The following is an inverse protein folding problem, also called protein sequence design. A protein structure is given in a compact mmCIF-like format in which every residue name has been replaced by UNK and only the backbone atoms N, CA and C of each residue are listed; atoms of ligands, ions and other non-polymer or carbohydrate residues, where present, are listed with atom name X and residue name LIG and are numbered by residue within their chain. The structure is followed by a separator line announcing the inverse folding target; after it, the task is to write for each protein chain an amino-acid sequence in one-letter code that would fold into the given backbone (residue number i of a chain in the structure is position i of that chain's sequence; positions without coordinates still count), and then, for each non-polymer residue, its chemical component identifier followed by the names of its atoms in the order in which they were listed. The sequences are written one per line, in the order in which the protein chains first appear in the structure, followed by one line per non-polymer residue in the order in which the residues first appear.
data_IF_764681663269
#
_entry.id   IF_764681663269
#
_cell.length_a   1.000
_cell.length_b   1.000
_cell.length_c   1.000
_cell.angle_alpha   90.00
_cell.angle_beta   90.00
_cell.angle_gamma   90.00
#
_symmetry.space_group_name_H-M   'P 1'
#
loop_
_entity.id
_entity.type
_entity.pdbx_description
1 polymer ?
#
# COMPACT_ATOMS: atom_id res chain seq x y z
N UNK A 1 -14.78 4.06 6.66
CA UNK A 1 -13.30 3.10 6.23
C UNK A 1 -13.05 3.03 4.89
N UNK A 2 -11.89 3.55 4.47
CA UNK A 2 -11.43 3.10 3.45
C UNK A 2 -10.50 1.84 2.65
N UNK A 3 -10.77 1.32 1.71
CA UNK A 3 -10.30 -0.05 1.16
C UNK A 3 -8.79 -0.40 2.04
N UNK A 4 -8.37 0.59 1.89
CA UNK A 4 -6.58 0.49 2.36
C UNK A 4 -6.52 0.27 4.22
N UNK A 5 -7.59 0.47 4.64
CA UNK A 5 -7.67 0.48 6.38
C UNK A 5 -6.86 -0.77 6.94
N UNK A 6 -6.64 -1.52 6.80
CA UNK A 6 -5.62 -2.57 6.88
C UNK A 6 -4.06 -2.49 7.21
N UNK A 7 -3.73 -1.78 5.90
CA UNK A 7 -2.61 -0.87 5.81
C UNK A 7 -2.51 0.20 6.33
N UNK A 8 -3.75 1.24 6.57
CA UNK A 8 -3.33 2.28 7.26
C UNK A 8 -3.35 1.37 9.11
N UNK A 9 -4.11 0.61 9.35
CA UNK A 9 -3.41 -0.04 10.77
C UNK A 9 -2.16 -0.31 11.20
N UNK A 10 -1.81 -1.48 9.92
CA UNK A 10 0.21 -1.79 10.19
C UNK A 10 0.65 -0.02 10.47
N UNK A 11 0.50 0.99 9.39
CA UNK A 11 0.98 1.82 9.52
C UNK A 11 0.94 2.73 10.92
N UNK A 12 -0.45 3.26 11.32
CA UNK A 12 -0.37 3.50 12.60
C UNK A 12 0.22 2.93 13.83
N UNK A 13 0.17 1.14 13.88
CA UNK A 13 1.48 0.50 14.34
C UNK A 13 2.54 1.04 14.35
N UNK A 14 3.32 0.83 13.23
CA UNK A 14 4.61 1.54 12.99
C UNK A 14 5.19 2.61 13.16
N UNK A 15 3.88 3.75 13.12
CA UNK A 15 4.50 4.73 13.49
C UNK A 15 3.96 4.87 15.50
N UNK A 16 3.15 4.04 15.82
CA UNK A 16 3.05 4.31 17.21
C UNK A 16 4.95 3.74 17.66
N UNK A 17 5.26 2.68 17.26
CA UNK A 17 6.71 2.17 17.79
C UNK A 17 7.47 2.55 17.20
N UNK A 18 7.86 3.58 16.32
CA UNK A 18 8.82 4.94 16.04
C UNK A 18 8.83 5.33 17.27
N UNK A 19 7.88 6.13 17.62
CA UNK A 19 7.93 7.39 18.19
C UNK A 19 8.25 6.72 19.50
N UNK A 20 7.89 5.65 20.09
CA UNK A 20 7.71 5.03 21.72
C UNK A 20 9.68 4.45 21.63
N UNK A 21 10.10 4.39 20.15
CA UNK A 21 11.72 4.28 20.30
C UNK A 21 12.99 5.45 20.24
N UNK A 22 11.95 6.35 19.69
CA UNK A 22 12.88 7.61 19.65
C UNK A 22 12.95 8.53 20.96
N UNK A 23 12.13 8.16 21.91
CA UNK A 23 12.47 8.28 23.38
C UNK A 23 14.03 8.27 23.85
N UNK A 24 14.53 6.98 23.06
CA UNK A 24 15.56 6.07 23.70
C UNK A 24 16.55 6.34 23.11
N UNK A 25 16.88 7.42 21.74
CA UNK A 25 17.15 7.80 20.53
C UNK A 25 17.98 6.09 19.94
N UNK A 26 16.50 5.26 19.79
CA UNK A 26 16.17 4.29 18.65
C UNK A 26 15.90 4.16 17.81
N UNK A 27 15.08 3.50 16.43
CA UNK A 27 14.66 3.62 15.36
C UNK A 27 14.89 2.46 15.30
N UNK A 28 13.23 2.66 13.97
CA UNK A 28 13.02 1.25 13.51
C UNK A 28 13.40 0.83 11.94
N UNK A 29 13.85 -0.34 12.01
CA UNK A 29 13.57 -0.59 10.19
C UNK A 29 12.52 -2.11 9.97
N UNK A 30 12.00 -1.69 9.58
CA UNK A 30 10.84 -2.72 9.30
C UNK A 30 11.55 -3.61 8.24
N UNK A 31 11.26 -4.95 7.95
CA UNK A 31 11.91 -5.89 7.56
C UNK A 31 10.50 -6.30 6.92
N UNK A 32 9.63 -6.81 7.53
CA UNK A 32 8.25 -7.47 6.84
C UNK A 32 7.05 -7.02 7.93
N UNK A 33 6.25 -6.80 6.92
CA UNK A 33 4.78 -7.11 7.63
C UNK A 33 3.62 -7.37 7.06
N UNK A 34 2.64 -8.02 7.74
CA UNK A 34 1.27 -8.64 7.08
C UNK A 34 -0.16 -8.37 7.39
N UNK A 35 -0.92 -8.06 6.91
CA UNK A 35 -2.22 -8.37 7.70
C UNK A 35 -2.77 -9.27 7.13
N UNK A 36 -3.11 -10.53 8.11
CA UNK A 36 -3.56 -12.23 8.24
C UNK A 36 -4.87 -12.16 8.92
N UNK A 37 -5.91 -12.40 8.54
CA UNK A 37 -7.21 -12.87 8.74
C UNK A 37 -7.34 -11.78 9.76
N UNK A 38 -7.58 -11.75 11.32
CA UNK A 38 -7.85 -10.78 12.65
C UNK A 38 -6.26 -10.38 12.43
N UNK A 39 -5.28 -10.34 12.48
CA UNK A 39 -3.98 -9.74 13.02
C UNK A 39 -3.45 -9.20 12.03
N UNK A 40 -2.49 -8.31 12.90
CA UNK A 40 -1.42 -7.03 11.91
C UNK A 40 0.01 -8.05 12.64
N UNK A 41 0.96 -7.92 11.88
CA UNK A 41 2.38 -8.19 11.92
C UNK A 41 2.98 -7.29 11.72
N UNK A 42 4.21 -6.84 11.98
CA UNK A 42 5.61 -6.15 11.91
C UNK A 42 6.61 -6.59 12.54
N UNK A 43 7.68 -7.50 11.60
CA UNK A 43 8.76 -7.53 11.87
C UNK A 43 10.20 -6.48 11.87
N UNK A 44 10.90 -6.40 12.86
CA UNK A 44 11.72 -5.34 12.60
C UNK A 44 12.49 -5.42 13.51
N UNK A 45 13.73 -4.66 12.47
CA UNK A 45 14.97 -4.39 13.30
C UNK A 45 14.92 -3.23 14.41
N UNK A 46 15.08 -3.27 15.66
CA UNK A 46 15.51 -1.78 16.46
C UNK A 46 16.75 -1.89 16.69
N UNK A 47 17.41 -0.22 15.95
CA UNK A 47 18.79 -0.17 16.65
C UNK A 47 19.44 1.10 16.95
N UNK A 48 20.39 1.88 17.12
CA UNK A 48 20.11 2.71 18.65
C UNK A 48 20.96 4.04 17.42
N UNK A 49 20.89 5.24 17.52
CA UNK A 49 22.02 6.17 16.81
C UNK A 49 20.77 7.57 16.69
N UNK A 50 20.89 8.52 17.05
CA UNK A 50 20.11 10.22 17.44
C UNK A 50 19.79 10.82 16.00
N UNK A 51 20.72 10.33 15.10
CA UNK A 51 20.79 10.69 13.44
C UNK A 51 19.81 10.15 12.80
N UNK A 52 19.80 8.45 12.65
CA UNK A 52 18.45 7.85 12.16
C UNK A 52 17.30 7.86 13.14
N UNK A 53 17.44 8.19 14.41
CA UNK A 53 16.09 8.20 14.94
C UNK A 53 15.32 9.47 14.38
N UNK A 54 15.97 10.43 14.15
CA UNK A 54 15.34 11.57 13.36
C UNK A 54 14.87 11.21 11.54
N UNK A 55 15.96 10.62 11.02
CA UNK A 55 15.41 9.85 9.85
C UNK A 55 13.98 9.13 9.50
N UNK A 56 14.07 8.33 10.97
CA UNK A 56 13.10 7.26 11.13
C UNK A 56 11.69 7.78 11.50
N UNK A 57 11.65 9.13 12.16
CA UNK A 57 10.49 9.78 12.23
C UNK A 57 10.32 10.76 11.59
N UNK A 58 11.14 11.33 10.43
CA UNK A 58 10.50 11.60 8.94
C UNK A 58 9.29 10.71 8.29
N UNK A 59 9.86 9.67 8.30
CA UNK A 59 8.96 8.25 8.02
C UNK A 59 7.34 8.63 8.33
N UNK A 60 7.40 9.75 9.35
CA UNK A 60 5.38 9.44 10.00
C UNK A 60 5.14 10.81 9.55
N UNK A 61 3.73 10.84 9.34
CA UNK A 61 2.92 11.36 8.42
C UNK A 61 1.45 11.27 8.71
N UNK A 62 0.83 11.95 7.48
CA UNK A 62 -0.75 11.55 7.22
C UNK A 62 -0.72 11.29 6.03
N UNK A 63 -2.22 10.90 5.71
CA UNK A 63 -2.93 10.27 4.71
C UNK A 63 -4.48 11.07 4.31
N UNK A 64 -4.34 12.15 3.41
CA UNK A 64 -5.16 12.97 3.32
C UNK A 64 -6.40 11.61 2.03
N UNK A 65 -7.99 11.84 2.24
CA UNK A 65 -8.20 10.78 1.27
C UNK A 65 -9.39 11.46 0.91
N UNK A 66 -9.70 11.09 -0.07
CA UNK A 66 -11.47 12.20 -0.69
C UNK A 66 -11.84 10.80 -0.98
N UNK A 67 -13.13 10.55 -0.37
CA UNK A 67 -14.21 9.97 -0.58
C UNK A 67 -15.29 9.96 -1.93
N UNK A 68 -14.82 11.12 -2.52
CA UNK A 68 -16.02 11.30 -4.02
C UNK A 68 -15.00 11.31 -5.10
N UNK A 69 -13.62 11.44 -5.39
CA UNK A 69 -13.10 11.35 -6.70
C UNK A 69 -12.16 10.28 -6.48
N UNK A 70 -12.06 9.91 -4.96
CA UNK A 70 -10.46 8.55 -4.62
C UNK A 70 -9.17 9.33 -4.60
N UNK A 71 -9.04 10.45 -5.19
CA UNK A 71 -7.62 11.13 -4.49
C UNK A 71 -7.02 11.23 -3.78
N UNK A 72 -5.74 11.05 -3.19
CA UNK A 72 -5.27 11.08 -2.11
C UNK A 72 -3.78 11.19 -2.23
N UNK A 73 -3.40 11.68 -1.02
CA UNK A 73 -1.91 12.54 -0.88
C UNK A 73 -1.16 12.11 0.29
N UNK A 74 0.12 12.62 0.22
CA UNK A 74 0.69 11.81 2.01
C UNK A 74 1.51 13.39 2.26
N UNK A 75 1.01 13.13 3.56
CA UNK A 75 1.69 14.87 4.19
C UNK A 75 2.82 13.74 5.36
N UNK A 76 3.64 14.49 5.19
CA UNK A 76 5.08 14.40 6.57
C UNK A 76 5.04 15.37 7.05
N UNK A 77 5.44 14.46 8.42
CA UNK A 77 5.11 15.29 9.85
C UNK A 77 4.05 15.38 10.34
N UNK A 78 4.70 16.14 11.85
CA UNK A 78 4.34 15.63 12.72
C UNK A 78 2.81 16.29 13.50
N UNK A 79 2.69 17.38 12.29
CA UNK A 79 1.93 18.50 12.98
C UNK A 79 1.30 19.06 11.12
N UNK A 80 1.40 18.86 10.25
CA UNK A 80 1.55 19.61 9.05
C UNK A 80 0.07 20.29 9.14
N UNK A 81 0.31 21.69 8.26
CA UNK A 81 -0.96 21.95 7.62
C UNK A 81 -1.34 20.76 6.57
N UNK A 82 -2.73 20.24 6.30
CA UNK A 82 -3.63 19.69 5.50
C UNK A 82 -4.40 20.17 5.26
N UNK A 83 -4.82 20.10 3.77
CA UNK A 83 -5.44 20.65 3.29
C UNK A 83 -7.28 20.19 3.41
N UNK A 84 -7.97 20.99 3.46
CA UNK A 84 -9.29 20.79 4.26
C UNK A 84 -10.27 20.01 2.85
N UNK A 85 -9.88 20.22 2.10
CA UNK A 85 -10.82 20.31 0.35
C UNK A 85 -9.93 19.78 -0.42
N UNK A 86 -9.93 18.52 -1.45
CA UNK A 86 -9.37 18.00 -2.24
C UNK A 86 -9.06 18.97 -3.62
N UNK A 87 -7.68 18.73 -4.46
CA UNK A 87 -7.51 20.14 -5.13
C UNK A 87 -8.41 19.60 -7.02
N UNK A 88 -8.73 18.44 -6.68
CA UNK A 88 -9.52 17.60 -7.73
C UNK A 88 -10.73 18.08 -7.66
N UNK A 89 -11.71 17.92 -6.38
CA UNK A 89 -13.17 18.14 -7.15
C UNK A 89 -13.80 19.02 -5.72
N UNK A 90 -12.86 19.40 -5.08
CA UNK A 90 -13.41 20.73 -3.88
C UNK A 90 -14.28 19.70 -2.81
N UNK A 91 -14.48 18.73 -2.96
CA UNK A 91 -14.50 17.62 -1.83
C UNK A 91 -13.99 17.54 -0.69
N UNK A 92 -14.05 17.60 0.65
CA UNK A 92 -13.45 17.60 2.35
C UNK A 92 -12.74 16.42 2.22
N UNK A 93 -11.31 16.33 2.34
CA UNK A 93 -10.78 15.45 3.08
C UNK A 93 -11.08 14.64 3.65
N UNK A 94 -11.07 13.04 4.13
CA UNK A 94 -11.33 12.41 5.03
C UNK A 94 -9.09 12.05 5.39
N UNK A 95 -8.66 12.37 6.70
CA UNK A 95 -7.47 12.57 7.28
C UNK A 95 -7.41 11.12 7.85
N UNK A 96 -6.45 10.28 7.89
CA UNK A 96 -5.37 9.44 8.58
C UNK A 96 -4.00 9.85 9.13
N UNK A 97 -3.87 9.88 10.30
CA UNK A 97 -2.66 9.67 10.78
C UNK A 97 -2.55 9.66 12.46
N UNK A 98 -1.43 9.91 12.95
CA UNK A 98 0.15 9.84 12.42
C UNK A 98 0.06 8.33 11.89
N UNK A 99 0.79 7.98 11.23
CA UNK A 99 1.15 7.03 10.25
C UNK A 99 2.28 6.95 9.59
N UNK A 100 2.99 5.67 9.86
CA UNK A 100 4.48 5.56 8.88
C UNK A 100 4.09 5.79 7.51
N UNK A 101 4.87 6.29 6.85
CA UNK A 101 4.71 6.67 4.83
C UNK A 101 6.41 5.90 4.61
N UNK A 102 6.68 5.23 5.59
CA UNK A 102 8.03 4.92 5.04
C UNK A 102 7.94 3.29 4.19
N UNK A 103 9.30 2.61 4.10
CA UNK A 103 8.66 1.12 3.57
C UNK A 103 8.14 0.32 4.68
N UNK A 104 7.58 -1.05 4.38
CA UNK A 104 7.20 -1.59 5.96
C UNK A 104 7.04 -3.07 5.10
N UNK A 105 8.22 -3.34 4.07
CA UNK A 105 8.15 -4.64 3.72
C UNK A 105 9.86 -4.58 2.96
N UNK A 106 10.93 -5.26 3.20
CA UNK A 106 12.28 -5.14 2.89
C UNK A 106 12.35 -5.87 1.66
N UNK A 107 12.46 -6.14 0.63
CA UNK A 107 12.70 -6.82 -0.69
C UNK A 107 13.91 -8.06 -0.60
N UNK A 108 14.90 -7.52 -0.01
CA UNK A 108 16.50 -8.43 0.03
C UNK A 108 15.66 -9.61 1.16
N UNK A 109 15.22 -9.08 2.15
CA UNK A 109 14.74 -9.98 3.63
C UNK A 109 13.84 -10.80 2.76
N UNK A 110 12.75 -10.37 2.22
CA UNK A 110 11.78 -11.31 1.92
C UNK A 110 12.65 -12.29 0.91
N UNK A 111 12.98 -11.72 0.07
CA UNK A 111 14.02 -13.08 -1.09
C UNK A 111 14.52 -13.81 -0.06
N UNK A 112 15.33 -13.48 1.09
CA UNK A 112 15.83 -14.68 1.80
C UNK A 112 15.00 -15.09 2.94
N UNK A 113 13.12 -15.06 3.37
CA UNK A 113 12.56 -15.98 3.57
C UNK A 113 11.96 -16.93 2.35
N UNK A 114 11.94 -16.27 1.14
CA UNK A 114 11.03 -16.68 0.34
C UNK A 114 12.04 -18.40 0.49
N UNK A 115 13.63 -18.03 0.14
CA UNK A 115 14.46 -19.30 -0.47
C UNK A 115 14.54 -20.08 0.67
N UNK A 116 14.61 -19.76 2.44
CA UNK A 116 14.79 -20.28 3.46
C UNK A 116 13.47 -21.40 3.06
N UNK A 117 11.91 -20.52 3.12
CA UNK A 117 10.64 -21.48 3.31
C UNK A 117 10.68 -22.26 2.59
N UNK A 118 11.55 -22.48 1.66
CA UNK A 118 11.66 -23.61 0.21
C UNK A 118 12.49 -24.68 0.65
N UNK A 119 13.26 -24.90 2.02
CA UNK A 119 14.34 -25.95 2.36
C UNK A 119 13.37 -26.56 3.84
N UNK A 120 12.12 -25.55 4.35
CA UNK A 120 11.56 -26.10 5.66
C UNK A 120 10.69 -27.02 5.56
N UNK A 121 10.53 -27.78 6.07
CA UNK A 121 9.27 -29.29 6.28
C UNK A 121 8.06 -28.20 6.87
N UNK A 122 7.42 -27.18 6.22
CA UNK A 122 6.02 -26.33 7.37
C UNK A 122 5.47 -27.30 7.02
N UNK A 123 3.98 -27.42 7.58
CA UNK A 123 2.18 -27.43 7.38
C UNK A 123 1.75 -26.48 6.52
N UNK A 124 1.72 -25.68 6.23
CA UNK A 124 1.22 -24.62 5.67
C UNK A 124 2.24 -23.77 4.70
N UNK A 125 3.17 -24.65 4.30
CA UNK A 125 4.23 -24.03 3.50
C UNK A 125 3.81 -23.11 1.99
N UNK A 126 2.79 -23.95 1.20
CA UNK A 126 2.61 -23.10 0.23
C UNK A 126 1.20 -21.73 0.38
N UNK A 127 1.03 -21.55 1.51
CA UNK A 127 0.08 -20.46 2.02
C UNK A 127 1.15 -19.21 2.04
N UNK A 128 2.54 -20.32 3.59
CA UNK A 128 3.37 -18.86 3.50
C UNK A 128 4.11 -18.25 2.20
N UNK A 129 4.41 -19.24 1.38
CA UNK A 129 5.32 -18.21 0.38
C UNK A 129 4.46 -17.60 -0.94
N UNK A 130 3.12 -18.28 -0.52
CA UNK A 130 1.90 -17.33 -1.84
C UNK A 130 2.48 -15.89 -0.51
N UNK A 131 2.09 -15.75 0.59
CA UNK A 131 2.15 -14.40 1.47
C UNK A 131 3.25 -14.01 0.57
N UNK A 132 4.78 -14.41 0.78
CA UNK A 132 6.11 -14.06 0.95
C UNK A 132 5.95 -13.53 -0.55
N UNK A 133 6.00 -14.28 -1.74
CA UNK A 133 5.72 -13.41 -2.58
C UNK A 133 4.95 -12.51 -3.09
N UNK A 134 3.77 -12.54 -3.02
CA UNK A 134 2.86 -11.55 -2.98
C UNK A 134 3.19 -9.70 -1.98
N UNK A 135 3.85 -10.31 -1.10
CA UNK A 135 4.78 -8.99 -0.01
C UNK A 135 5.71 -8.81 -0.93
N UNK A 136 6.72 -9.52 -1.12
CA UNK A 136 8.16 -9.32 -2.34
C UNK A 136 7.93 -8.39 -3.52
N UNK A 137 6.78 -8.83 -4.60
CA UNK A 137 5.95 -7.67 -5.52
C UNK A 137 5.41 -6.58 -5.85
N UNK A 138 4.76 -6.57 -3.93
CA UNK A 138 4.49 -5.56 -3.55
C UNK A 138 5.41 -4.27 -3.02
N UNK A 139 6.54 -5.08 -2.35
CA UNK A 139 7.71 -4.07 -2.03
C UNK A 139 8.20 -3.01 -3.12
N UNK A 140 8.81 -1.40 -2.07
CA UNK A 140 9.04 -0.58 -2.66
C UNK A 140 8.13 0.05 -3.12
N UNK A 141 6.25 -0.67 -3.40
CA UNK A 141 5.46 -0.04 -4.24
C UNK A 141 5.13 1.04 -3.47
N UNK A 142 4.13 1.87 -4.09
CA UNK A 142 3.85 3.38 -3.20
C UNK A 142 2.84 2.66 -2.34
N UNK A 143 2.82 4.12 -1.51
CA UNK A 143 1.32 3.82 -0.20
C UNK A 143 0.60 3.95 -0.98
N UNK A 144 -0.40 2.85 -0.39
CA UNK A 144 -1.88 2.27 -0.09
C UNK A 144 -2.03 1.64 -1.62
N UNK A 145 -3.22 1.20 -1.34
CA UNK A 145 -3.53 0.75 -2.71
C UNK A 145 -4.67 1.02 -3.33
N UNK A 146 -4.83 0.53 -5.24
CA UNK A 146 -6.59 1.08 -5.60
C UNK A 146 -7.04 -0.40 -5.23
N UNK A 147 -8.62 -0.13 -5.22
CA UNK A 147 -9.61 -1.15 -5.14
C UNK A 147 -10.34 -1.01 -6.90
N UNK A 148 -10.57 -1.89 -7.51
CA UNK A 148 -10.88 -1.71 -9.15
C UNK A 148 -12.30 -2.05 -8.64
N UNK A 149 -12.90 -3.10 -7.60
CA UNK A 149 -14.48 -2.42 -7.40
C UNK A 149 -14.79 -1.31 -7.05
N UNK A 150 -13.75 -0.19 -6.35
CA UNK A 150 -14.18 1.11 -5.61
C UNK A 150 -13.88 2.41 -6.62
N UNK A 151 -13.35 1.97 -7.88
CA UNK A 151 -12.84 2.57 -9.19
C UNK A 151 -14.04 2.57 -9.92
N UNK A 152 -14.51 1.02 -10.24
CA UNK A 152 -15.60 0.98 -10.65
C UNK A 152 -16.86 1.81 -10.31
N UNK A 153 -17.16 1.31 -9.70
CA UNK A 153 -18.61 2.13 -8.71
C UNK A 153 -18.16 3.52 -8.66
N UNK A 154 -17.07 4.44 -8.67
CA UNK A 154 -16.68 5.33 -8.67
C UNK A 154 -16.93 6.20 -10.06
N UNK A 155 -16.90 5.31 -11.31
CA UNK A 155 -16.80 5.43 -12.95
C UNK A 155 -18.20 4.90 -13.12
N UNK A 156 -18.82 4.41 -12.16
CA UNK A 156 -20.56 3.86 -12.40
C UNK A 156 -20.62 2.24 -13.65
N UNK A 157 -19.43 2.04 -13.58
CA UNK A 157 -19.22 0.73 -14.56
C UNK A 157 -19.12 -0.82 -14.18
N UNK A 158 -19.37 -1.63 -14.65
CA UNK A 158 -18.68 -2.97 -14.31
C UNK A 158 -17.57 -3.32 -14.09
N UNK A 159 -16.71 -4.14 -13.20
CA UNK A 159 -15.50 -4.53 -13.07
C UNK A 159 -15.05 -5.37 -14.28
N UNK A 160 -13.81 -4.65 -15.10
CA UNK A 160 -13.13 -5.40 -16.06
C UNK A 160 -12.23 -6.82 -15.10
N UNK A 161 -12.13 -7.57 -16.13
CA UNK A 161 -11.06 -8.66 -15.28
C UNK A 161 -9.85 -7.75 -14.96
N UNK A 162 -9.19 -7.95 -13.49
CA UNK A 162 -8.49 -7.31 -12.95
C UNK A 162 -6.71 -7.35 -13.55
N UNK A 163 -6.78 -8.59 -14.02
CA UNK A 163 -5.20 -9.21 -14.73
C UNK A 163 -5.27 -7.95 -16.31
N UNK A 164 -6.32 -8.06 -17.14
CA UNK A 164 -6.23 -7.31 -18.22
C UNK A 164 -5.93 -5.65 -17.62
N UNK A 165 -6.42 -5.14 -16.47
CA UNK A 165 -6.00 -3.90 -15.78
C UNK A 165 -4.45 -3.75 -15.77
N UNK A 166 -4.11 -4.90 -14.87
CA UNK A 166 -2.54 -4.84 -14.32
C UNK A 166 -1.73 -5.07 -15.59
N UNK A 167 -2.03 -5.67 -16.01
CA UNK A 167 -0.96 -6.04 -17.71
C UNK A 167 -0.83 -4.79 -18.52
N UNK A 168 -2.00 -3.91 -18.63
CA UNK A 168 -2.05 -2.59 -19.10
C UNK A 168 -1.47 -1.69 -18.78
N UNK A 169 -1.38 -1.52 -17.66
CA UNK A 169 -0.69 -0.99 -16.49
C UNK A 169 0.98 -0.86 -16.57
N UNK A 170 0.95 -2.52 -16.69
CA UNK A 170 2.62 -2.87 -16.55
C UNK A 170 2.98 -2.31 -18.06
N UNK A 171 2.30 -2.46 -19.44
CA UNK A 171 3.02 -2.65 -20.60
C UNK A 171 3.10 -0.95 -20.86
N UNK A 172 2.23 0.12 -19.80
CA UNK A 172 2.74 1.41 -19.99
C UNK A 172 3.94 1.77 -19.12
N UNK A 173 4.93 0.50 -18.02
CA UNK A 173 6.06 1.07 -17.40
C UNK A 173 5.73 1.66 -15.78
N UNK A 174 4.57 1.48 -15.41
CA UNK A 174 3.94 1.91 -14.10
C UNK A 174 5.01 0.52 -13.28
N UNK A 175 4.86 0.98 -12.51
CA UNK A 175 4.70 0.21 -11.03
C UNK A 175 3.39 -0.92 -11.07
N UNK A 176 3.48 -1.73 -11.23
CA UNK A 176 2.33 -2.36 -10.49
C UNK A 176 2.33 -4.23 -9.88
N UNK A 177 1.46 -3.98 -8.88
CA UNK A 177 1.47 -5.95 -7.85
C UNK A 177 0.08 -5.77 -7.29
N UNK A 178 -0.19 -6.71 -7.00
CA UNK A 178 -1.00 -7.21 -6.18
C UNK A 178 -0.77 -7.04 -4.81
N UNK A 179 -1.75 -6.66 -4.09
CA UNK A 179 -1.55 -6.46 -2.57
C UNK A 179 -2.03 -7.73 -1.77
N UNK A 180 -1.39 -7.93 -0.62
CA UNK A 180 -1.94 -9.04 0.27
C UNK A 180 -2.80 -8.49 1.30
N UNK A 181 -3.08 -7.33 1.00
CA UNK A 181 -4.32 -6.65 2.30
C UNK A 181 -5.29 -6.97 0.95
N UNK A 182 -5.73 -6.75 -0.13
CA UNK A 182 -6.81 -7.15 -0.65
C UNK A 182 -6.91 -8.02 -1.66
N UNK A 183 -7.65 -9.07 -1.87
CA UNK A 183 -8.00 -9.73 -3.50
C UNK A 183 -8.01 -8.74 -4.55
N UNK A 184 -9.00 -7.50 -4.59
CA UNK A 184 -9.32 -7.18 -5.42
C UNK A 184 -8.44 -5.70 -5.45
N UNK A 185 -7.04 -5.53 -4.36
CA UNK A 185 -6.46 -4.66 -4.65
C UNK A 185 -5.26 -4.74 -5.53
N UNK A 186 -4.94 -3.52 -6.06
CA UNK A 186 -3.38 -3.09 -7.10
C UNK A 186 -3.10 -1.90 -6.33
N UNK A 187 -1.52 -2.37 -5.79
CA UNK A 187 0.00 -1.26 -5.92
C UNK A 187 -0.02 -0.57 -7.35
N UNK A 188 -0.11 0.49 -7.58
CA UNK A 188 0.36 1.49 -8.96
C UNK A 188 0.90 2.72 -8.43
N UNK A 189 1.73 3.08 -8.76
CA UNK A 189 2.09 4.98 -8.60
C UNK A 189 2.18 4.93 -10.14
N UNK A 190 0.64 4.61 -11.08
CA UNK A 190 0.19 5.47 -12.42
C UNK A 190 -1.01 6.43 -11.25
N UNK A 191 -1.15 7.44 -11.79
CA UNK A 191 -2.25 8.81 -11.92
C UNK A 191 -3.48 8.41 -11.54
N UNK A 192 -3.58 8.68 -11.05
CA UNK A 192 -5.40 7.96 -10.74
C UNK A 192 -6.47 8.38 -11.96
N UNK A 193 -6.02 9.85 -12.35
CA UNK A 193 -7.14 9.85 -13.36
C UNK A 193 -6.76 9.40 -14.56
N UNK A 194 -5.33 8.70 -14.70
CA UNK A 194 -5.20 8.19 -16.16
C UNK A 194 -5.05 6.02 -15.65
N UNK A 195 -5.39 5.85 -14.28
CA UNK A 195 -6.14 4.67 -14.17
C UNK A 195 -7.43 4.57 -14.28
N UNK A 196 -7.73 5.34 -14.00
CA UNK A 196 -9.20 5.79 -14.60
C UNK A 196 -10.29 5.67 -15.93
N UNK A 197 -9.14 6.43 -16.88
CA UNK A 197 -9.54 6.47 -18.12
C UNK A 197 -8.91 4.99 -18.37
N UNK A 198 -7.72 4.30 -18.22
CA UNK A 198 -7.28 2.91 -18.59
C UNK A 198 -8.47 1.88 -18.45
N UNK A 199 -8.76 2.35 -17.35
CA UNK A 199 -10.23 0.70 -16.81
C UNK A 199 -11.49 0.93 -17.70
N UNK A 200 -11.74 2.23 -18.40
CA UNK A 200 -13.29 2.77 -19.03
C UNK A 200 -11.89 2.22 -20.61
N UNK A 201 -10.88 2.29 -20.69
CA UNK A 201 -10.63 1.62 -22.30
C UNK A 201 -10.39 0.68 -22.49
N UNK A 202 -9.94 -0.55 -21.35
CA UNK A 202 -9.51 -2.02 -21.35
C UNK A 202 -11.40 -2.38 -21.53
N UNK A 203 -12.21 -1.98 -20.37
CA UNK A 203 -13.76 -2.60 -20.51
C UNK A 203 -14.27 -2.21 -21.94
N UNK A 204 -14.28 -0.90 -22.55
CA UNK A 204 -14.25 -0.45 -23.94
C UNK A 204 -13.68 -1.56 -24.91
N UNK A 205 -12.69 -1.79 -24.78
CA UNK A 205 -11.90 -2.89 -26.06
C UNK A 205 -12.33 -4.24 -25.70
N UNK A 206 -13.06 -4.69 -24.71
CA UNK A 206 -13.66 -6.06 -24.76
C UNK A 206 -14.85 -6.35 -24.64
N UNK A 207 -15.84 -4.95 -24.37
CA UNK A 207 -17.14 -4.97 -24.67
C UNK A 207 -17.43 -5.38 -26.39
N UNK A 208 -16.16 -4.50 -26.87
CA UNK A 208 -15.79 -4.95 -28.59
C UNK A 208 -15.87 -6.21 -29.11
N UNK A 209 -15.08 -6.56 -28.41
CA UNK A 209 -14.76 -7.90 -28.85
C UNK A 209 -15.29 -9.86 -28.53
N UNK A 210 -16.75 -9.35 -27.34
CA UNK A 210 -17.89 -9.75 -27.75
C UNK A 210 -19.01 -9.89 -27.98
N UNK A 211 -19.12 -8.72 -28.92
CA UNK A 211 -20.42 -8.39 -29.81
C UNK A 211 -20.36 -9.18 -31.16
#
# INVERSE_FOLDING_TARGET
KTEYCHENGIRILAASMARNLAVNQKYLHILFSHSTEHYMRIYAIVKRGGKKTNQSLDNIGFIAHCPECLHRETIHGYAPSIPENCPICGAKYNVAGPLWLGDIGDKEFLEGMINMAESLKLNKKDDLLKLFHKCYDEAEGPITFYDIHKICKNLKISSPKINDVIDEIAKRGYFISRTHFKLTGMRTDMPLEELKQLILDVKEEKLGNDA
#
